data_IF_520619768013
#
_entry.id   IF_520619768013
#
_cell.length_a   1.000
_cell.length_b   1.000
_cell.length_c   1.000
_cell.angle_alpha   90.00
_cell.angle_beta   90.00
_cell.angle_gamma   90.00
#
_symmetry.space_group_name_H-M   'P 1'
#
loop_
_entity.id
_entity.type
_entity.pdbx_description
1 polymer ?
#
# COMPACT_ATOMS: atom_id res chain seq x y z
N UNK A 1 -9.08 -4.01 11.39
CA UNK A 1 -7.98 -4.08 10.77
C UNK A 1 -8.65 -4.29 8.76
N UNK A 2 -8.25 -3.52 8.64
CA UNK A 2 -9.26 -3.50 6.83
C UNK A 2 -8.49 -4.66 6.12
N UNK A 3 -9.08 -5.62 5.25
CA UNK A 3 -8.88 -6.81 4.62
C UNK A 3 -7.96 -6.71 3.48
N UNK A 4 -7.61 -5.74 2.89
CA UNK A 4 -6.36 -5.79 2.46
C UNK A 4 -5.34 -5.37 3.42
N UNK A 5 -5.02 -4.88 4.46
CA UNK A 5 -4.12 -4.67 5.49
C UNK A 5 -3.88 -6.69 5.93
N UNK A 6 -4.86 -7.14 6.26
CA UNK A 6 -4.84 -8.66 6.47
C UNK A 6 -3.78 -9.40 5.19
N UNK A 7 -4.15 -9.21 4.09
CA UNK A 7 -3.95 -9.61 2.72
C UNK A 7 -2.56 -9.40 2.95
N UNK A 8 -1.84 -8.14 2.99
CA UNK A 8 -0.41 -7.70 2.84
C UNK A 8 0.16 -8.16 4.29
N UNK A 9 -0.60 -8.15 5.78
CA UNK A 9 -0.19 -9.13 6.79
C UNK A 9 0.18 -10.34 6.48
N UNK A 10 -0.41 -10.86 5.76
CA UNK A 10 -0.20 -12.47 5.47
C UNK A 10 0.81 -13.09 4.62
N UNK A 11 1.71 -12.24 3.62
CA UNK A 11 2.78 -12.58 2.77
C UNK A 11 3.70 -12.85 3.62
N UNK A 12 4.05 -13.25 4.77
CA UNK A 12 4.89 -13.61 5.68
C UNK A 12 5.78 -13.31 6.59
N UNK A 13 6.50 -13.33 7.05
CA UNK A 13 7.11 -12.20 8.14
C UNK A 13 7.81 -11.71 7.74
N UNK A 14 8.09 -10.14 7.82
CA UNK A 14 8.83 -9.24 8.12
C UNK A 14 8.63 -8.42 6.19
N UNK A 15 7.73 -9.06 5.67
CA UNK A 15 7.25 -8.52 4.49
C UNK A 15 5.78 -7.50 4.17
N UNK A 16 5.28 -7.52 5.68
CA UNK A 16 4.44 -6.58 5.85
C UNK A 16 4.43 -4.86 5.31
N UNK A 17 3.46 -4.39 5.37
CA UNK A 17 3.66 -2.67 5.34
C UNK A 17 3.88 -2.09 6.57
N UNK A 18 4.43 -3.26 7.09
CA UNK A 18 5.31 -2.43 8.74
C UNK A 18 6.46 -2.31 8.65
N UNK A 19 6.98 -3.07 7.53
CA UNK A 19 8.22 -3.39 7.50
C UNK A 19 9.23 -1.70 7.23
N UNK A 20 8.23 -0.86 6.44
CA UNK A 20 8.58 0.15 5.90
C UNK A 20 9.86 0.98 7.42
N UNK A 21 9.26 0.75 8.53
CA UNK A 21 9.89 1.78 9.45
C UNK A 21 11.42 1.17 9.98
N UNK A 22 11.60 0.01 9.37
CA UNK A 22 13.07 -0.86 9.98
C UNK A 22 13.90 -0.99 8.29
N UNK A 23 13.30 -0.56 7.23
CA UNK A 23 14.02 -0.83 6.08
C UNK A 23 15.41 -0.23 6.36
N UNK A 24 15.93 0.89 7.18
CA UNK A 24 17.10 0.99 7.09
C UNK A 24 18.46 0.12 7.68
N UNK A 25 17.29 -0.49 9.04
CA UNK A 25 18.00 -1.56 9.69
C UNK A 25 18.25 -2.97 8.92
N UNK A 26 17.58 -3.38 8.09
CA UNK A 26 17.61 -4.26 7.36
C UNK A 26 18.41 -4.17 6.40
N UNK A 27 19.09 -2.94 5.91
CA UNK A 27 20.36 -2.64 4.70
C UNK A 27 21.17 -3.01 5.52
N UNK A 28 21.61 -2.46 6.91
CA UNK A 28 22.21 -2.15 7.78
C UNK A 28 22.63 -3.82 8.59
N UNK A 29 21.71 -4.68 8.47
CA UNK A 29 22.08 -5.95 8.61
C UNK A 29 22.93 -6.49 7.52
N UNK A 30 22.30 -6.19 6.76
CA UNK A 30 22.39 -7.09 5.55
C UNK A 30 23.99 -6.27 5.05
N UNK A 31 24.87 -5.88 5.95
CA UNK A 31 26.15 -4.67 5.48
C UNK A 31 26.28 -4.27 4.86
N UNK A 32 25.27 -3.31 4.77
CA UNK A 32 25.54 -2.31 3.73
C UNK A 32 26.35 -1.26 4.57
N UNK A 33 26.69 -0.27 3.89
CA UNK A 33 27.40 1.04 4.60
C UNK A 33 27.24 1.97 3.98
N UNK A 34 26.98 3.30 4.99
CA UNK A 34 26.55 4.40 4.50
C UNK A 34 25.05 4.40 4.23
N UNK A 35 24.02 3.75 5.25
CA UNK A 35 22.85 3.76 5.20
C UNK A 35 22.28 5.20 5.60
N UNK A 36 21.81 5.15 4.44
CA UNK A 36 20.53 6.86 4.73
C UNK A 36 19.39 6.29 4.19
N UNK A 37 18.28 7.49 4.77
CA UNK A 37 16.88 7.34 5.15
C UNK A 37 16.42 8.86 4.30
N UNK A 38 15.38 8.57 3.37
CA UNK A 38 14.57 9.48 2.69
C UNK A 38 13.16 9.32 2.89
N UNK A 39 12.53 9.79 4.29
CA UNK A 39 11.21 9.91 4.25
C UNK A 39 10.08 11.19 3.18
N UNK A 40 9.06 10.43 2.81
CA UNK A 40 8.60 11.37 1.69
C UNK A 40 7.13 11.47 1.95
N UNK A 41 5.85 12.42 2.01
CA UNK A 41 4.27 12.46 1.82
C UNK A 41 4.25 12.53 0.86
N UNK A 42 3.06 11.56 0.22
CA UNK A 42 2.51 12.00 -0.84
C UNK A 42 1.29 11.95 -0.72
N UNK A 43 0.84 13.63 -0.93
CA UNK A 43 -0.91 14.13 -0.67
C UNK A 43 -1.71 13.56 -2.04
N UNK A 44 -2.18 12.48 -2.09
CA UNK A 44 -2.98 11.79 -3.12
C UNK A 44 -4.75 12.50 -3.05
N UNK A 45 -5.18 12.99 -2.10
CA UNK A 45 -6.47 13.54 -2.09
C UNK A 45 -6.80 14.11 -2.75
N UNK A 46 -8.38 14.53 -2.77
CA UNK A 46 -8.78 14.48 -3.83
C UNK A 46 -8.74 16.22 -4.37
N UNK A 47 -8.43 16.89 -5.17
CA UNK A 47 -7.97 17.79 -6.34
C UNK A 47 -6.39 18.10 -6.20
N UNK A 48 -5.78 17.00 -5.57
CA UNK A 48 -4.13 17.36 -5.63
C UNK A 48 -3.75 17.07 -7.04
N UNK A 49 -2.49 17.27 -7.53
CA UNK A 49 -1.92 16.89 -8.83
C UNK A 49 -1.96 15.42 -8.98
N UNK A 50 -1.58 14.69 -8.11
CA UNK A 50 -1.59 12.78 -7.68
C UNK A 50 -2.66 12.22 -7.92
N UNK A 51 -3.67 13.00 -7.77
CA UNK A 51 -5.15 11.98 -7.42
C UNK A 51 -5.12 11.20 -8.54
N UNK A 52 -5.75 11.72 -9.54
CA UNK A 52 -5.69 10.95 -10.88
C UNK A 52 -5.14 9.54 -10.82
N UNK A 53 -3.74 10.18 -11.07
CA UNK A 53 -2.78 8.68 -11.16
C UNK A 53 -2.99 8.14 -10.28
N UNK A 54 -3.33 8.33 -8.94
CA UNK A 54 -3.12 7.60 -7.59
C UNK A 54 -4.04 6.28 -7.56
N UNK A 55 -5.44 7.08 -7.68
CA UNK A 55 -6.76 6.72 -8.32
C UNK A 55 -6.48 5.35 -9.19
N UNK A 56 -6.19 5.50 -10.27
CA UNK A 56 -5.75 4.91 -11.39
C UNK A 56 -5.15 3.55 -10.89
N UNK A 57 -3.92 3.62 -10.50
CA UNK A 57 -3.00 2.93 -9.95
C UNK A 57 -3.78 2.20 -8.86
N UNK A 58 -4.07 2.45 -7.93
CA UNK A 58 -4.67 1.49 -6.87
C UNK A 58 -6.04 0.58 -6.82
N UNK A 59 -6.50 1.18 -7.96
CA UNK A 59 -7.43 0.36 -8.60
C UNK A 59 -6.81 -0.90 -9.13
N UNK A 60 -5.39 -0.63 -9.76
CA UNK A 60 -5.57 -1.74 -10.50
C UNK A 60 -4.69 -2.78 -9.61
N UNK A 61 -4.27 -1.96 -9.04
CA UNK A 61 -3.43 -3.06 -7.86
C UNK A 61 -4.58 -3.68 -6.96
N UNK A 62 -5.58 -3.15 -6.73
CA UNK A 62 -6.44 -3.93 -6.21
C UNK A 62 -7.23 -5.15 -6.44
N UNK A 63 -7.58 -4.61 -7.90
CA UNK A 63 -7.96 -5.56 -9.08
C UNK A 63 -7.02 -6.58 -9.11
N UNK A 64 -5.38 -6.65 -9.12
CA UNK A 64 -4.40 -7.72 -9.38
C UNK A 64 -4.80 -8.54 -8.19
N UNK A 65 -4.92 -8.06 -6.74
CA UNK A 65 -4.71 -9.08 -5.56
C UNK A 65 -6.47 -9.69 -5.16
N UNK A 66 -7.29 -9.25 -6.40
CA UNK A 66 -8.33 -9.76 -6.10
C UNK A 66 -8.38 -11.51 -5.81
N UNK A 67 -7.49 -12.37 -6.47
CA UNK A 67 -7.44 -13.90 -6.78
C UNK A 67 -7.14 -13.76 -5.38
N UNK A 68 -6.01 -13.03 -4.79
CA UNK A 68 -5.41 -13.10 -3.54
C UNK A 68 -6.11 -13.27 -2.03
N UNK A 69 -6.76 -12.20 -2.16
CA UNK A 69 -8.18 -11.57 -1.27
C UNK A 69 -9.19 -13.02 -0.81
N UNK A 70 -9.52 -13.32 -2.81
CA UNK A 70 -10.57 -14.16 -2.45
C UNK A 70 -10.33 -15.44 -1.61
N UNK A 71 -9.07 -15.68 -1.97
CA UNK A 71 -8.26 -17.10 -1.57
C UNK A 71 -8.22 -17.15 -0.09
N UNK A 72 -7.49 -16.27 0.46
CA UNK A 72 -6.74 -15.78 1.76
C UNK A 72 -8.12 -15.69 2.75
N UNK A 73 -8.91 -15.01 2.39
CA UNK A 73 -9.66 -14.25 3.43
C UNK A 73 -10.84 -15.17 3.25
N UNK A 74 -11.59 -15.99 2.25
CA UNK A 74 -12.85 -16.84 2.12
C UNK A 74 -13.70 -15.87 1.66
N UNK A 75 -13.75 -14.25 1.12
CA UNK A 75 -14.67 -13.71 0.69
C UNK A 75 -14.81 -14.14 -0.72
N UNK A 76 -16.48 -13.95 -0.89
CA UNK A 76 -16.51 -13.97 -2.18
C UNK A 76 -16.24 -13.42 -3.48
N UNK A 77 -16.83 -13.48 -4.13
CA UNK A 77 -16.88 -12.82 -5.49
C UNK A 77 -17.36 -11.68 -5.67
N UNK A 78 -18.61 -11.76 -4.87
CA UNK A 78 -19.84 -10.60 -4.84
C UNK A 78 -19.43 -9.75 -3.75
N UNK A 79 -18.97 -10.30 -2.88
CA UNK A 79 -18.14 -9.28 -1.45
C UNK A 79 -17.32 -8.44 -1.86
N UNK A 80 -16.30 -9.06 -2.73
CA UNK A 80 -15.05 -8.35 -3.02
C UNK A 80 -15.76 -7.20 -4.17
N UNK A 81 -16.43 -7.75 -5.26
CA UNK A 81 -16.71 -6.88 -6.40
C UNK A 81 -17.78 -5.18 -5.09
N UNK A 82 -18.50 -5.41 -4.26
CA UNK A 82 -18.90 -4.91 -3.85
C UNK A 82 -18.23 -3.79 -2.78
N UNK A 83 -17.42 -4.51 -2.13
CA UNK A 83 -16.08 -3.62 -1.49
C UNK A 83 -15.63 -2.86 -2.17
N UNK A 84 -15.14 -3.58 -3.18
CA UNK A 84 -14.51 -2.50 -4.47
C UNK A 84 -15.26 -1.47 -5.27
N UNK A 85 -16.48 -1.43 -5.44
CA UNK A 85 -17.02 -0.83 -5.76
C UNK A 85 -17.52 0.18 -5.23
N UNK A 86 -17.60 0.07 -3.83
CA UNK A 86 -17.53 1.37 -2.49
C UNK A 86 -16.12 1.97 -2.42
N UNK A 87 -15.12 1.30 -2.62
CA UNK A 87 -14.22 2.33 -2.26
C UNK A 87 -13.75 3.46 -3.67
N UNK A 88 -14.04 2.91 -4.82
CA UNK A 88 -14.20 3.31 -6.26
C UNK A 88 -15.01 4.97 -6.33
N UNK A 89 -16.11 4.59 -5.17
CA UNK A 89 -16.96 5.22 -5.11
C UNK A 89 -16.51 6.33 -4.17
N UNK A 90 -16.02 5.72 -3.18
CA UNK A 90 -15.33 7.07 -2.23
C UNK A 90 -14.29 7.74 -2.83
N UNK A 91 -13.58 7.42 -3.89
CA UNK A 91 -12.58 8.12 -3.87
C UNK A 91 -12.60 9.07 -4.97
N UNK A 92 -14.17 9.13 -5.51
CA UNK A 92 -14.24 9.83 -6.05
C UNK A 92 -15.40 11.27 -5.65
N UNK A 93 -15.19 11.35 -4.26
CA UNK A 93 -15.88 12.18 -3.68
C UNK A 93 -14.77 13.53 -2.93
N UNK A 94 -15.68 14.49 -3.16
CA UNK A 94 -14.50 15.94 -3.09
C UNK A 94 -14.20 15.92 -1.44
N UNK A 95 -14.24 14.75 -0.42
CA UNK A 95 -14.16 14.87 0.78
C UNK A 95 -12.74 13.40 0.86
N UNK A 96 -12.61 13.01 -0.48
CA UNK A 96 -11.74 12.39 -0.05
C UNK A 96 -10.22 12.83 0.30
N UNK A 97 -9.70 11.54 1.17
CA UNK A 97 -8.39 12.36 1.80
C UNK A 97 -7.17 10.99 2.07
N UNK A 98 -6.20 11.10 0.95
CA UNK A 98 -5.46 9.86 1.73
C UNK A 98 -3.89 10.25 1.52
N UNK A 99 -3.07 10.43 2.60
CA UNK A 99 -2.04 10.48 2.70
C UNK A 99 -1.01 9.59 3.24
N UNK A 100 -0.17 9.45 2.13
CA UNK A 100 0.76 7.85 1.98
C UNK A 100 2.67 8.39 2.61
N UNK A 101 3.08 7.85 3.44
CA UNK A 101 4.01 7.71 3.59
C UNK A 101 5.19 6.99 3.46
N UNK A 102 6.21 7.37 2.11
CA UNK A 102 7.36 6.98 1.85
C UNK A 102 8.61 6.84 2.55
N UNK A 103 9.27 5.63 2.60
CA UNK A 103 10.45 6.28 2.95
C UNK A 103 11.32 4.98 1.98
N UNK A 104 12.70 5.91 1.64
CA UNK A 104 13.52 5.20 1.22
C UNK A 104 14.57 5.09 1.07
N UNK A 105 15.31 4.16 1.50
CA UNK A 105 16.88 3.65 1.98
C UNK A 105 17.67 3.59 0.72
N UNK A 106 19.36 4.41 0.75
CA UNK A 106 20.23 3.84 0.26
C UNK A 106 21.32 2.98 1.18
N UNK A 107 22.02 2.24 0.60
CA UNK A 107 23.32 1.91 1.36
C UNK A 107 24.70 1.49 0.08
N UNK A 108 25.57 1.42 0.74
CA UNK A 108 26.85 1.47 -0.27
C UNK A 108 27.17 0.05 -0.10
N UNK A 109 27.63 -0.82 -1.34
CA UNK A 109 27.84 -2.51 -0.89
C UNK A 109 29.39 -2.71 -0.60
#
# INVERSE_FOLDING_TARGET
MSWVAQVFNSFGKGFSIGSVAVLGKLLHDAEFKDVERYPYFLDTSFGTTLYARWRQHISLIIYEIKPLVLRKLSVSEEQFEGVFEQAKSDMLSPDFCFVSFILSATGTA
#
